data_IF_076908003715
#
_entry.id   IF_076908003715
#
_cell.length_a   1.000
_cell.length_b   1.000
_cell.length_c   1.000
_cell.angle_alpha   90.00
_cell.angle_beta   90.00
_cell.angle_gamma   90.00
#
_symmetry.space_group_name_H-M   'P 1'
#
loop_
_entity.id
_entity.type
_entity.pdbx_description
1 polymer ?
#
# COMPACT_ATOMS: atom_id res chain seq x y z
N UNK A 1 11.90 -12.94 5.73
CA UNK A 1 10.16 -12.70 6.27
C UNK A 1 10.28 -12.10 7.03
N UNK A 2 10.35 -11.75 8.07
CA UNK A 2 10.66 -10.81 9.43
C UNK A 2 10.27 -9.53 9.04
N UNK A 3 11.19 -9.33 8.10
CA UNK A 3 11.06 -8.04 7.23
C UNK A 3 9.87 -7.07 6.51
N UNK A 4 9.17 -8.46 5.51
CA UNK A 4 7.83 -8.24 5.46
C UNK A 4 7.04 -8.76 6.41
N UNK A 5 6.69 -9.28 7.23
CA UNK A 5 5.71 -9.18 8.38
C UNK A 5 5.66 -8.04 9.36
N UNK A 6 7.10 -7.15 9.43
CA UNK A 6 7.15 -6.06 9.83
C UNK A 6 6.55 -4.91 9.19
N UNK A 7 7.12 -4.48 8.33
CA UNK A 7 6.20 -3.36 7.18
C UNK A 7 4.88 -3.73 6.52
N UNK A 8 4.23 -4.92 6.99
CA UNK A 8 3.13 -4.95 6.63
C UNK A 8 2.34 -4.74 7.72
N UNK A 9 2.84 -5.33 9.43
CA UNK A 9 2.67 -4.35 10.86
C UNK A 9 2.31 -3.10 10.58
N UNK A 10 3.54 -2.34 10.41
CA UNK A 10 3.71 -1.23 10.31
C UNK A 10 2.19 -0.28 9.57
N UNK A 11 2.34 -0.92 7.86
CA UNK A 11 1.31 -0.37 7.13
C UNK A 11 0.01 -0.63 7.87
N UNK A 12 -0.10 -1.81 8.31
CA UNK A 12 -1.35 -1.63 9.07
C UNK A 12 -1.83 -0.72 10.14
N UNK A 13 -1.20 -0.40 11.17
CA UNK A 13 -1.06 0.56 12.05
C UNK A 13 -1.33 1.82 11.30
N UNK A 14 -0.82 2.36 10.62
CA UNK A 14 -0.38 3.27 10.28
C UNK A 14 -2.06 3.68 9.21
N UNK A 15 -2.44 2.77 8.55
CA UNK A 15 -3.49 2.79 7.72
C UNK A 15 -4.78 2.71 8.86
N UNK A 16 -4.97 2.12 10.11
CA UNK A 16 -6.14 2.03 11.03
C UNK A 16 -5.59 3.52 11.99
N UNK A 17 -4.44 4.00 11.78
CA UNK A 17 -4.65 5.48 12.55
C UNK A 17 -4.92 6.58 11.55
N UNK A 18 -4.95 6.63 10.01
CA UNK A 18 -5.48 7.27 9.46
C UNK A 18 -7.04 7.15 8.87
N UNK A 19 -7.45 5.94 9.24
CA UNK A 19 -8.78 5.47 9.60
C UNK A 19 -9.63 6.32 10.67
N UNK A 20 -8.87 6.34 11.51
CA UNK A 20 -9.24 6.94 13.13
C UNK A 20 -9.10 8.36 12.35
N UNK A 21 -8.01 9.25 12.05
CA UNK A 21 -8.28 10.28 11.56
C UNK A 21 -9.24 10.98 10.84
N UNK A 22 -9.24 10.09 9.52
CA UNK A 22 -10.45 9.96 8.59
C UNK A 22 -11.86 10.34 9.13
N UNK A 23 -12.20 9.28 9.85
CA UNK A 23 -13.35 9.52 10.57
C UNK A 23 -14.21 10.56 11.63
N UNK A 24 -12.50 11.26 12.37
CA UNK A 24 -12.49 12.47 13.16
C UNK A 24 -12.68 14.16 12.47
N UNK A 25 -12.39 13.60 10.75
CA UNK A 25 -12.29 14.94 10.15
C UNK A 25 -13.98 15.27 9.76
N UNK A 26 -14.37 16.49 9.35
CA UNK A 26 -15.81 16.85 9.19
C UNK A 26 -15.97 16.27 7.74
N UNK A 27 -17.02 16.20 7.74
CA UNK A 27 -17.82 15.36 6.47
C UNK A 27 -17.71 15.98 5.05
N UNK A 28 -17.11 17.76 5.07
CA UNK A 28 -16.73 17.91 4.05
C UNK A 28 -15.47 18.25 3.73
N UNK A 29 -14.10 17.85 4.72
CA UNK A 29 -13.21 18.19 4.63
C UNK A 29 -12.21 16.81 3.48
N UNK A 30 -11.40 17.24 2.89
CA UNK A 30 -10.78 16.60 1.61
C UNK A 30 -10.17 14.86 2.32
N UNK A 31 -10.52 14.25 2.52
CA UNK A 31 -10.30 13.01 3.07
C UNK A 31 -8.93 12.34 2.64
N UNK A 32 -9.18 12.42 1.09
CA UNK A 32 -7.80 11.82 0.25
C UNK A 32 -6.25 12.09 0.92
N UNK A 33 -6.52 13.16 1.63
CA UNK A 33 -4.67 13.71 2.04
C UNK A 33 -4.34 13.01 2.81
N UNK A 34 -5.56 12.73 3.91
CA UNK A 34 -5.06 11.39 5.30
C UNK A 34 -4.02 10.78 4.22
N UNK A 35 -4.50 9.69 3.19
CA UNK A 35 -4.20 8.52 2.54
C UNK A 35 -2.94 9.03 2.08
N UNK A 36 -3.31 9.93 1.06
CA UNK A 36 -2.09 10.56 0.15
C UNK A 36 -0.51 10.59 1.35
N UNK A 37 -0.72 11.12 2.50
CA UNK A 37 0.66 11.12 3.52
C UNK A 37 0.72 9.87 4.08
N UNK A 38 -0.43 8.79 3.96
CA UNK A 38 0.14 8.03 5.20
C UNK A 38 0.58 7.01 3.89
N UNK A 39 0.68 6.90 2.66
CA UNK A 39 0.93 5.65 1.72
C UNK A 39 2.49 5.83 1.90
N UNK A 40 3.29 7.23 1.20
CA UNK A 40 4.84 7.31 1.51
C UNK A 40 5.30 7.08 2.77
N UNK A 41 4.48 7.17 3.90
CA UNK A 41 5.13 7.46 5.47
C UNK A 41 5.56 6.04 5.55
N UNK A 42 4.36 4.85 5.03
CA UNK A 42 4.30 3.48 5.50
C UNK A 42 5.28 3.17 4.63
N UNK A 43 6.01 3.68 3.23
CA UNK A 43 6.78 2.64 2.53
C UNK A 43 8.30 3.33 3.19
N UNK A 44 8.48 4.65 3.61
CA UNK A 44 9.64 5.23 3.85
C UNK A 44 9.99 4.60 5.17
N UNK A 45 9.08 4.93 6.50
CA UNK A 45 9.31 4.86 7.48
C UNK A 45 10.36 3.24 7.98
N UNK A 46 10.02 2.30 7.32
CA UNK A 46 10.37 0.72 7.83
C UNK A 46 11.80 0.78 7.29
N UNK A 47 11.96 1.79 6.42
CA UNK A 47 13.85 1.69 5.84
C UNK A 47 14.36 3.07 6.64
N UNK A 48 13.44 4.18 6.91
CA UNK A 48 14.65 5.29 7.65
C UNK A 48 15.13 4.53 9.06
N UNK A 49 14.45 3.88 9.81
CA UNK A 49 14.99 3.33 10.80
C UNK A 49 16.07 2.42 10.90
N UNK A 50 16.32 1.76 9.98
CA UNK A 50 17.61 1.04 9.68
C UNK A 50 18.69 1.57 9.57
N UNK A 51 18.97 2.75 9.98
CA UNK A 51 20.18 3.45 9.84
C UNK A 51 20.11 4.28 11.54
N UNK A 52 19.37 4.35 12.39
CA UNK A 52 19.55 5.00 13.75
C UNK A 52 19.39 3.72 15.06
N UNK A 53 19.01 2.87 14.59
CA UNK A 53 18.57 1.62 15.78
C UNK A 53 18.61 0.15 15.44
N UNK A 54 20.04 -0.03 15.03
CA UNK A 54 20.17 -1.40 14.71
C UNK A 54 20.60 -2.20 15.74
N UNK A 55 19.15 -2.20 16.34
CA UNK A 55 19.04 -3.89 17.34
C UNK A 55 18.86 -5.07 16.65
N UNK A 56 20.20 -5.73 16.76
CA UNK A 56 20.64 -6.95 16.43
C UNK A 56 19.67 -7.80 17.55
N UNK A 57 19.42 -8.58 16.88
CA UNK A 57 18.38 -9.60 17.76
C UNK A 57 19.64 -11.04 18.06
N UNK A 58 21.04 -10.39 17.37
CA UNK A 58 22.00 -11.27 18.00
C UNK A 58 22.81 -10.42 19.11
N UNK A 59 22.56 -9.21 19.06
CA UNK A 59 22.69 -8.26 20.63
C UNK A 59 21.95 -9.02 21.54
N UNK A 60 20.84 -8.55 21.16
CA UNK A 60 19.69 -8.97 22.43
C UNK A 60 20.57 -10.56 22.97
N UNK A 61 20.56 -11.36 22.19
CA UNK A 61 20.82 -12.75 22.75
C UNK A 61 22.08 -12.97 23.86
N UNK A 62 23.38 -11.98 22.99
CA UNK A 62 24.88 -11.79 23.34
C UNK A 62 24.27 -11.28 25.03
N UNK A 63 23.92 -9.98 25.01
CA UNK A 63 23.24 -9.21 26.23
C UNK A 63 22.69 -10.07 27.64
N UNK A 64 21.93 -10.86 27.22
CA UNK A 64 21.17 -12.22 27.58
C UNK A 64 22.31 -13.15 28.27
N UNK A 65 22.96 -13.46 27.27
CA UNK A 65 24.17 -14.37 27.59
C UNK A 65 24.73 -14.11 28.68
N UNK A 66 25.00 -12.43 28.37
CA UNK A 66 26.30 -11.97 29.34
C UNK A 66 25.85 -11.49 30.88
N UNK A 67 24.10 -11.49 31.13
CA UNK A 67 23.17 -11.71 32.30
C UNK A 67 23.56 -12.73 33.18
N UNK A 68 24.15 -12.46 34.25
CA UNK A 68 24.36 -13.59 35.38
C UNK A 68 23.35 -14.18 35.78
N UNK A 69 23.27 -15.66 35.96
CA UNK A 69 21.63 -16.47 36.21
C UNK A 69 21.56 -16.17 37.63
N UNK A 70 19.89 -14.87 37.47
CA UNK A 70 18.81 -14.40 38.44
C UNK A 70 18.14 -16.00 38.59
N UNK A 71 18.78 -16.91 39.52
CA UNK A 71 18.31 -18.45 40.08
C UNK A 71 16.60 -18.09 39.57
N UNK A 72 16.67 -19.10 39.49
CA UNK A 72 15.28 -19.87 39.41
C UNK A 72 13.92 -19.40 40.34
N UNK A 73 13.20 -17.94 39.78
CA UNK A 73 12.13 -17.76 40.49
C UNK A 73 10.78 -18.43 39.57
N UNK A 74 10.91 -17.56 38.42
CA UNK A 74 9.88 -17.95 37.03
C UNK A 74 10.41 -19.30 36.10
N UNK A 75 10.36 -20.25 36.00
CA UNK A 75 10.19 -21.08 35.00
C UNK A 75 10.33 -20.63 33.78
N UNK A 76 11.52 -21.30 33.38
CA UNK A 76 11.63 -20.80 31.49
C UNK A 76 10.65 -21.11 30.73
N UNK A 77 9.69 -20.53 30.36
CA UNK A 77 8.86 -21.06 29.21
C UNK A 77 9.94 -19.95 28.28
N UNK A 78 10.70 -20.79 27.75
CA UNK A 78 11.45 -20.91 26.38
C UNK A 78 11.03 -20.65 25.99
N UNK A 79 10.83 -19.78 25.44
CA UNK A 79 10.26 -19.28 23.92
C UNK A 79 10.64 -19.62 22.81
N UNK A 80 10.92 -21.07 22.65
CA UNK A 80 11.37 -22.25 21.69
C UNK A 80 10.70 -22.25 20.45
N UNK A 81 10.19 -20.86 20.25
CA UNK A 81 9.63 -20.35 19.10
C UNK A 81 10.62 -19.86 17.92
N UNK A 82 11.90 -19.58 18.90
CA UNK A 82 13.14 -18.78 18.19
C UNK A 82 14.20 -19.79 17.90
N UNK A 83 14.22 -21.35 17.63
CA UNK A 83 15.13 -22.30 16.93
C UNK A 83 16.10 -21.64 16.05
N UNK A 84 17.30 -21.11 16.21
CA UNK A 84 18.37 -21.17 15.09
C UNK A 84 18.15 -21.95 13.56
N UNK A 85 17.97 -23.24 14.20
CA UNK A 85 17.85 -23.91 12.77
C UNK A 85 16.51 -23.52 11.88
N UNK A 86 15.12 -22.91 12.57
CA UNK A 86 14.68 -22.62 11.88
C UNK A 86 14.38 -21.42 10.77
N UNK A 87 15.33 -20.39 11.39
CA UNK A 87 15.90 -19.09 10.41
C UNK A 87 16.57 -20.02 9.29
N UNK A 88 17.42 -20.44 9.68
CA UNK A 88 18.23 -20.80 8.19
C UNK A 88 17.58 -21.80 7.59
N UNK A 89 16.44 -22.61 7.63
CA UNK A 89 15.19 -23.09 6.73
C UNK A 89 14.51 -22.05 6.01
N UNK A 90 14.41 -20.78 6.83
CA UNK A 90 13.71 -19.66 6.29
C UNK A 90 14.69 -19.05 4.89
N UNK A 91 15.78 -18.75 5.37
CA UNK A 91 16.53 -18.39 5.05
C UNK A 91 17.28 -19.00 3.06
N UNK A 92 16.90 -20.31 3.02
CA UNK A 92 17.21 -21.12 2.07
C UNK A 92 15.93 -20.74 1.03
N UNK A 93 15.04 -20.32 1.14
CA UNK A 93 13.71 -19.82 0.68
C UNK A 93 13.90 -18.11 -0.14
N UNK A 94 14.98 -17.78 0.46
CA UNK A 94 14.92 -16.36 -0.13
C UNK A 94 14.92 -15.99 -1.84
N UNK A 95 15.87 -16.63 -2.46
CA UNK A 95 16.12 -16.92 -3.44
C UNK A 95 14.45 -16.94 -4.38
N UNK A 96 14.01 -18.11 -3.68
CA UNK A 96 12.71 -18.25 -4.33
C UNK A 96 11.68 -17.26 -4.06
N UNK A 97 11.46 -16.82 -2.72
CA UNK A 97 10.99 -15.58 -2.58
C UNK A 97 11.21 -14.12 -3.30
N UNK A 98 12.53 -14.17 -3.42
CA UNK A 98 12.81 -13.02 -4.90
C UNK A 98 12.13 -13.58 -6.39
N UNK A 99 12.53 -14.50 -6.81
CA UNK A 99 11.76 -15.26 -7.82
C UNK A 99 10.46 -14.81 -7.97
N UNK A 100 9.55 -14.58 -6.68
CA UNK A 100 8.27 -14.64 -6.64
C UNK A 100 7.78 -13.49 -7.00
N UNK A 101 8.68 -12.72 -6.08
CA UNK A 101 7.83 -11.02 -6.12
C UNK A 101 8.74 -10.16 -7.33
N UNK A 102 9.66 -10.81 -8.04
CA UNK A 102 9.76 -10.40 -9.15
C UNK A 102 9.28 -10.59 -10.24
N UNK A 103 8.79 -11.53 -10.51
CA UNK A 103 7.32 -12.57 -11.08
C UNK A 103 6.12 -11.64 -10.84
N UNK A 104 5.53 -11.38 -9.86
CA UNK A 104 3.87 -11.23 -9.45
C UNK A 104 4.21 -9.27 -9.98
N UNK A 105 5.51 -8.56 -9.65
CA UNK A 105 5.72 -7.17 -9.98
C UNK A 105 6.13 -7.18 -11.17
N UNK A 106 6.61 -8.01 -12.55
CA UNK A 106 6.43 -8.01 -13.31
C UNK A 106 4.91 -8.44 -14.42
N UNK A 107 4.18 -8.85 -13.70
CA UNK A 107 2.97 -9.52 -14.33
C UNK A 107 2.12 -8.29 -13.79
N UNK A 108 2.18 -7.45 -12.73
CA UNK A 108 1.31 -6.26 -12.72
C UNK A 108 1.88 -5.13 -13.35
N UNK A 109 2.96 -5.20 -14.11
CA UNK A 109 3.82 -4.16 -14.78
C UNK A 109 3.59 -4.68 -16.13
N UNK A 110 3.03 -5.71 -16.44
CA UNK A 110 2.75 -5.50 -17.95
C UNK A 110 0.96 -6.16 -18.52
N UNK A 111 0.40 -6.28 -17.08
CA UNK A 111 -1.12 -5.52 -16.68
C UNK A 111 -1.42 -4.01 -17.17
N UNK A 112 -0.67 -3.48 -16.12
CA UNK A 112 -0.67 -1.92 -15.99
C UNK A 112 -0.48 -1.67 -17.64
N UNK A 113 0.79 -1.55 -18.41
CA UNK A 113 0.86 -1.40 -19.34
C UNK A 113 -0.43 -2.21 -20.70
N UNK A 114 -0.75 -3.04 -20.93
CA UNK A 114 -1.87 -3.74 -21.36
C UNK A 114 -2.85 -3.11 -21.05
N UNK A 115 -3.06 -2.49 -19.59
CA UNK A 115 -4.51 -1.91 -19.69
C UNK A 115 -4.45 -0.47 -20.39
N UNK A 116 -3.13 0.44 -20.35
CA UNK A 116 -2.72 1.59 -20.55
C UNK A 116 -2.85 1.46 -22.22
N UNK A 117 -2.50 0.56 -23.00
CA UNK A 117 -2.73 0.29 -24.31
C UNK A 117 -3.63 0.40 -24.73
N UNK A 118 -4.60 -0.59 -24.06
CA UNK A 118 -6.11 -0.52 -24.53
C UNK A 118 -6.92 0.91 -24.12
N UNK A 119 -6.41 1.23 -23.27
CA UNK A 119 -7.10 2.57 -23.68
C UNK A 119 -6.76 3.55 -24.23
N UNK A 120 -5.32 3.60 -24.62
CA UNK A 120 -4.99 4.71 -25.91
C UNK A 120 -5.24 3.88 -27.34
N UNK A 121 -5.82 3.31 -27.45
CA UNK A 121 -5.94 2.21 -28.34
C UNK A 121 -7.63 2.68 -28.94
N UNK A 122 -8.08 2.61 -27.46
CA UNK A 122 -9.95 3.04 -27.51
C UNK A 122 -9.83 5.01 -27.91
N UNK A 123 -8.95 5.35 -27.16
CA UNK A 123 -8.86 6.72 -27.59
C UNK A 123 -8.73 7.09 -29.15
N UNK A 124 -7.45 6.16 -29.72
CA UNK A 124 -7.13 6.29 -30.84
C UNK A 124 -8.15 6.51 -32.04
N UNK A 125 -8.60 5.11 -31.89
CA UNK A 125 -10.12 4.23 -32.55
C UNK A 125 -11.12 5.79 -32.18
N UNK A 126 -11.50 5.90 -31.09
CA UNK A 126 -12.37 6.96 -31.25
C UNK A 126 -12.44 7.94 -31.86
N UNK A 127 -11.13 8.81 -32.11
CA UNK A 127 -10.59 9.91 -32.83
C UNK A 127 -11.23 9.61 -34.09
N UNK A 128 -10.16 8.31 -34.68
CA UNK A 128 -10.04 7.88 -36.22
C UNK A 128 -12.16 7.98 -36.50
N UNK A 129 -12.56 7.45 -36.16
CA UNK A 129 -14.18 6.78 -36.55
C UNK A 129 -15.27 8.41 -36.73
N UNK A 130 -14.80 9.41 -35.82
CA UNK A 130 -15.42 10.76 -35.75
C UNK A 130 -15.04 11.42 -36.72
N UNK A 131 -14.08 11.30 -37.71
CA UNK A 131 -13.51 12.24 -39.13
C UNK A 131 -13.85 13.58 -38.38
N UNK A 132 -14.21 14.64 -39.44
CA UNK A 132 -14.23 16.22 -39.06
C UNK A 132 -14.93 16.75 -37.94
N UNK A 133 -15.68 15.51 -37.20
CA UNK A 133 -16.46 16.20 -36.35
C UNK A 133 -15.62 16.79 -35.38
N UNK A 134 -15.86 18.09 -34.12
CA UNK A 134 -15.11 18.62 -33.44
C UNK A 134 -15.20 17.89 -32.40
N UNK A 135 -13.85 17.34 -32.29
CA UNK A 135 -12.81 16.63 -31.12
C UNK A 135 -12.33 17.51 -30.37
N UNK A 136 -12.33 17.16 -29.16
CA UNK A 136 -13.57 16.77 -28.20
C UNK A 136 -14.79 17.63 -28.22
N UNK A 137 -16.19 16.72 -28.25
CA UNK A 137 -17.26 17.32 -28.28
C UNK A 137 -17.59 18.00 -27.06
N UNK A 138 -17.89 19.12 -26.76
CA UNK A 138 -18.78 19.91 -25.53
C UNK A 138 -19.97 19.79 -25.27
N UNK A 139 -20.14 19.21 -24.11
CA UNK A 139 -21.87 19.11 -23.86
C UNK A 139 -22.29 19.26 -22.40
N UNK A 140 -23.27 20.21 -22.05
CA UNK A 140 -23.13 20.98 -21.01
C UNK A 140 -22.22 21.90 -20.20
N UNK A 141 -21.35 21.77 -21.14
CA UNK A 141 -20.02 22.78 -21.06
C UNK A 141 -18.86 21.73 -20.40
N UNK A 142 -18.77 20.75 -20.47
CA UNK A 142 -18.00 19.92 -20.36
C UNK A 142 -17.02 19.16 -21.95
N UNK A 143 -15.76 19.47 -21.46
CA UNK A 143 -15.51 18.64 -22.85
C UNK A 143 -15.03 17.38 -22.92
N UNK A 144 -16.18 16.08 -23.53
CA UNK A 144 -16.36 15.07 -23.48
C UNK A 144 -15.99 13.90 -24.30
N UNK A 145 -15.44 12.91 -24.52
CA UNK A 145 -14.93 12.03 -25.55
C UNK A 145 -16.06 10.94 -25.33
N UNK A 146 -17.21 10.67 -26.71
CA UNK A 146 -18.03 9.92 -26.73
C UNK A 146 -17.12 8.60 -27.29
N UNK A 147 -17.87 7.01 -26.46
CA UNK A 147 -17.42 5.80 -26.58
C UNK A 147 -18.41 5.33 -25.98
N UNK A 148 -18.45 4.03 -26.57
CA UNK A 148 -19.90 3.11 -25.68
C UNK A 148 -18.49 1.72 -25.67
N UNK A 149 -17.53 1.82 -25.82
CA UNK A 149 -16.72 0.54 -25.68
C UNK A 149 -16.40 0.95 -23.91
N UNK A 150 -16.70 2.07 -22.87
CA UNK A 150 -16.78 2.20 -21.59
C UNK A 150 -17.75 2.85 -21.20
N UNK A 151 -17.80 3.08 -19.71
CA UNK A 151 -18.27 3.69 -18.75
C UNK A 151 -17.88 4.62 -18.83
N UNK A 152 -18.75 5.46 -17.72
CA UNK A 152 -18.24 7.38 -18.06
C UNK A 152 -16.64 6.88 -17.17
N UNK A 153 -15.84 7.62 -17.66
CA UNK A 153 -14.19 7.60 -16.85
C UNK A 153 -13.59 9.08 -17.05
N UNK A 154 -12.97 9.39 -16.43
CA UNK A 154 -11.70 10.15 -17.00
C UNK A 154 -10.27 10.14 -16.88
N UNK A 155 -9.68 9.49 -18.32
CA UNK A 155 -8.97 9.14 -18.35
C UNK A 155 -7.48 9.70 -19.12
N UNK A 156 -6.41 9.45 -19.20
CA UNK A 156 -4.93 10.38 -19.34
C UNK A 156 -4.62 10.72 -18.26
N UNK A 157 -2.82 10.75 -18.19
CA UNK A 157 -1.82 11.06 -17.34
C UNK A 157 -1.56 12.44 -17.56
N UNK A 158 -1.14 12.76 -18.92
CA UNK A 158 -0.84 14.13 -19.00
C UNK A 158 -1.93 14.99 -19.07
N UNK A 159 -2.86 14.39 -20.44
CA UNK A 159 -4.04 15.22 -21.01
C UNK A 159 -5.22 14.38 -20.70
N UNK A 160 -5.98 14.49 -19.24
CA UNK A 160 -7.10 13.91 -18.77
C UNK A 160 -7.97 14.25 -19.58
N UNK A 161 -9.10 13.14 -20.12
CA UNK A 161 -9.93 13.27 -21.08
C UNK A 161 -11.25 13.26 -20.16
N UNK A 162 -12.88 13.19 -20.32
CA UNK A 162 -13.89 12.56 -19.99
C UNK A 162 -14.35 11.66 -21.21
N UNK A 163 -14.42 10.76 -20.60
CA UNK A 163 -15.19 9.33 -21.96
C UNK A 163 -16.64 9.51 -21.01
N UNK A 164 -17.66 9.28 -22.54
CA UNK A 164 -19.05 9.60 -22.17
C UNK A 164 -19.47 8.51 -22.74
N UNK A 165 -20.35 7.35 -22.33
CA UNK A 165 -20.82 6.28 -23.37
C UNK A 165 -22.17 7.66 -23.69
N UNK A 166 -22.66 6.56 -24.67
CA UNK A 166 -23.90 7.27 -25.54
C UNK A 166 -25.06 7.54 -24.61
N UNK A 167 -25.34 6.37 -23.79
CA UNK A 167 -26.36 5.87 -22.91
C UNK A 167 -26.59 7.40 -22.15
N UNK A 168 -25.47 7.85 -21.74
CA UNK A 168 -25.45 9.05 -20.36
C UNK A 168 -25.65 10.33 -21.09
N UNK A 169 -25.90 10.24 -22.17
CA UNK A 169 -26.28 11.64 -23.42
C UNK A 169 -27.66 11.35 -23.55
N UNK A 170 -28.16 10.27 -23.39
CA UNK A 170 -29.87 10.11 -23.76
C UNK A 170 -30.54 10.61 -22.34
N UNK A 171 -29.99 10.54 -21.23
CA UNK A 171 -30.42 11.38 -20.00
C UNK A 171 -30.96 12.16 -19.71
N UNK A 172 -31.78 12.37 -18.76
CA UNK A 172 -32.36 13.48 -18.45
C UNK A 172 -31.22 14.85 -18.47
N UNK A 173 -31.30 15.89 -18.45
CA UNK A 173 -30.54 16.75 -18.41
C UNK A 173 -29.75 17.16 -17.18
N UNK A 174 -30.37 17.26 -16.20
CA UNK A 174 -30.13 17.00 -14.76
C UNK A 174 -29.20 15.84 -14.64
N UNK A 175 -29.83 14.92 -14.75
CA UNK A 175 -29.20 13.60 -14.23
C UNK A 175 -27.71 13.67 -15.14
N UNK A 176 -27.65 14.06 -16.72
CA UNK A 176 -26.33 14.30 -17.47
C UNK A 176 -25.28 15.13 -16.95
N UNK A 177 -25.92 15.82 -15.89
CA UNK A 177 -24.96 16.93 -15.31
C UNK A 177 -24.13 16.68 -14.63
N UNK A 178 -24.85 15.63 -13.44
CA UNK A 178 -24.40 15.27 -12.07
C UNK A 178 -22.99 14.28 -12.94
N UNK A 179 -23.58 13.08 -14.01
CA UNK A 179 -22.49 12.61 -14.14
C UNK A 179 -21.06 13.01 -15.10
N UNK A 180 -21.51 14.17 -15.97
CA UNK A 180 -20.44 15.28 -16.66
C UNK A 180 -19.88 15.96 -15.17
N UNK A 181 -20.24 16.35 -14.51
CA UNK A 181 -19.71 17.19 -13.27
C UNK A 181 -18.91 16.40 -12.36
N UNK A 182 -19.18 14.98 -12.49
CA UNK A 182 -18.38 14.41 -11.38
C UNK A 182 -17.07 13.52 -12.39
N UNK A 183 -17.42 13.70 -13.22
CA UNK A 183 -15.35 13.02 -14.06
C UNK A 183 -14.80 14.15 -14.20
N UNK A 184 -15.75 15.63 -14.47
CA UNK A 184 -15.22 16.96 -14.81
C UNK A 184 -14.00 16.86 -13.51
N UNK A 185 -14.94 16.61 -12.25
CA UNK A 185 -14.41 16.73 -10.54
C UNK A 185 -12.77 16.24 -10.62
N UNK A 186 -12.82 14.77 -11.02
CA UNK A 186 -11.94 14.01 -11.81
C UNK A 186 -10.88 14.31 -11.94
N UNK A 187 -10.92 14.92 -13.10
CA UNK A 187 -10.26 15.64 -13.93
C UNK A 187 -9.76 16.97 -13.42
N UNK A 188 -10.31 17.60 -13.05
CA UNK A 188 -9.62 19.32 -12.22
C UNK A 188 -9.13 18.82 -11.00
N UNK A 189 -9.22 18.04 -10.34
CA UNK A 189 -8.57 16.94 -9.31
C UNK A 189 -7.04 16.50 -9.85
N UNK A 190 -7.07 16.22 -10.76
CA UNK A 190 -6.22 15.27 -11.11
C UNK A 190 -5.88 13.45 -10.06
N UNK A 191 -7.15 13.18 -9.88
CA UNK A 191 -7.57 12.23 -9.50
C UNK A 191 -6.81 10.85 -10.00
N UNK A 192 -7.21 10.42 -11.11
CA UNK A 192 -5.82 9.55 -11.99
C UNK A 192 -4.52 9.76 -12.38
N UNK A 193 -4.10 10.91 -12.00
CA UNK A 193 -2.29 10.82 -11.59
C UNK A 193 -1.96 10.49 -10.08
N UNK A 194 -2.88 10.59 -9.18
CA UNK A 194 -2.79 10.44 -8.04
C UNK A 194 -2.80 9.10 -7.92
N UNK A 195 -3.70 7.94 -8.43
CA UNK A 195 -4.20 6.98 -7.98
C UNK A 195 -3.30 5.98 -8.81
N UNK A 196 -2.65 6.59 -10.28
CA UNK A 196 -1.66 5.73 -10.70
C UNK A 196 -0.41 5.83 -10.04
N UNK A 197 0.18 7.29 -9.50
CA UNK A 197 1.19 7.11 -8.75
C UNK A 197 1.45 6.31 -7.41
N UNK A 198 0.02 5.86 -6.82
CA UNK A 198 -0.63 5.55 -5.40
C UNK A 198 0.04 3.77 -5.91
N UNK A 199 -0.85 3.35 -7.42
CA UNK A 199 -0.45 2.22 -7.87
C UNK A 199 0.97 1.46 -8.20
N UNK A 200 1.83 2.56 -8.48
CA UNK A 200 2.97 1.82 -8.66
C UNK A 200 4.22 1.36 -7.48
N UNK A 201 3.21 1.69 -6.02
CA UNK A 201 4.00 0.70 -4.74
C UNK A 201 3.25 -0.22 -5.12
N UNK A 202 2.08 -0.78 -5.34
CA UNK A 202 1.78 -2.21 -5.46
C UNK A 202 2.67 -3.06 -6.36
N UNK A 203 3.53 -2.58 -7.53
CA UNK A 203 3.76 -3.06 -8.86
C UNK A 203 5.60 -3.45 -8.02
N UNK A 204 5.85 -2.22 -6.91
CA UNK A 204 7.11 -2.27 -6.03
C UNK A 204 6.97 -3.31 -4.89
N UNK A 205 6.06 -3.86 -4.30
CA UNK A 205 5.57 -3.91 -2.90
C UNK A 205 4.59 -5.10 -3.20
N UNK A 206 4.25 -5.99 -4.46
CA UNK A 206 2.86 -7.07 -4.48
C UNK A 206 2.19 -7.59 -3.18
N UNK A 207 3.43 -7.81 -2.43
CA UNK A 207 3.51 -8.94 -1.57
C UNK A 207 3.02 -8.29 -0.03
N UNK A 208 2.86 -6.97 0.06
CA UNK A 208 2.61 -5.85 0.67
C UNK A 208 0.71 -5.76 1.15
N UNK A 209 -0.07 -6.58 1.62
CA UNK A 209 -1.31 -6.35 1.92
C UNK A 209 -1.70 -5.23 2.49
N UNK A 210 -1.10 -4.84 3.47
CA UNK A 210 -1.36 -3.38 4.12
C UNK A 210 -1.40 -2.13 2.75
N UNK A 211 -0.51 -2.15 1.91
CA UNK A 211 -0.43 -1.57 0.91
C UNK A 211 -1.82 -1.57 0.09
N UNK A 212 -1.96 -3.11 -0.28
CA UNK A 212 -3.67 -2.76 -0.92
C UNK A 212 -4.63 -2.66 -0.54
N UNK A 213 -4.40 -2.47 0.84
CA UNK A 213 -6.16 -1.95 1.68
C UNK A 213 -5.51 -0.82 1.39
N UNK A 214 -4.81 0.50 2.15
CA UNK A 214 -4.33 1.84 2.05
C UNK A 214 -4.83 2.65 0.78
N UNK A 215 -4.72 1.56 -0.52
CA UNK A 215 -4.70 2.27 -1.96
C UNK A 215 -6.44 2.37 -2.35
N UNK A 216 -6.86 0.89 -1.79
CA UNK A 216 -8.48 1.29 -1.69
C UNK A 216 -9.14 1.89 -0.97
N UNK A 217 -8.47 2.63 0.30
CA UNK A 217 -8.96 3.28 0.85
C UNK A 217 -8.60 4.59 0.65
N UNK A 218 -7.64 5.19 -0.41
CA UNK A 218 -7.20 6.17 -0.88
C UNK A 218 -8.11 6.05 -2.26
N UNK A 219 -8.95 5.11 -2.82
CA UNK A 219 -9.18 5.31 -4.00
C UNK A 219 -11.14 5.93 -3.68
N UNK A 220 -11.65 5.14 -2.26
CA UNK A 220 -12.90 5.30 -2.22
C UNK A 220 -12.82 6.46 -1.56
N UNK A 221 -12.12 7.00 -0.94
CA UNK A 221 -11.64 8.82 -0.27
C UNK A 221 -11.95 9.69 -1.36
N UNK A 222 -11.09 9.64 -2.89
CA UNK A 222 -10.78 10.00 -3.58
C UNK A 222 -12.72 10.24 -4.48
N UNK A 223 -12.90 9.03 -4.31
CA UNK A 223 -14.78 9.18 -4.82
C UNK A 223 -15.45 9.75 -4.26
N UNK A 224 -15.47 9.91 -2.49
CA UNK A 224 -15.98 10.21 -1.67
C UNK A 224 -15.78 12.24 -1.48
N UNK A 225 -14.53 12.06 -1.76
CA UNK A 225 -14.85 13.84 -2.04
C UNK A 225 -14.92 13.95 -3.52
N UNK A 226 -15.03 13.48 -4.58
CA UNK A 226 -15.59 13.87 -5.81
C UNK A 226 -16.82 14.04 -5.30
N UNK A 227 -17.20 13.03 -4.69
CA UNK A 227 -19.22 12.92 -4.48
C UNK A 227 -19.47 14.71 -3.90
N UNK A 228 -18.76 14.85 -3.00
CA UNK A 228 -19.20 15.78 -2.03
C UNK A 228 -18.68 17.59 -2.91
N UNK A 229 -17.85 17.45 -4.02
CA UNK A 229 -17.71 18.50 -5.04
C UNK A 229 -18.48 18.74 -5.86
N UNK A 230 -19.21 17.14 -5.81
CA UNK A 230 -20.60 17.37 -7.11
C UNK A 230 -21.98 17.89 -6.28
N UNK A 231 -22.03 17.34 -5.23
CA UNK A 231 -23.20 17.94 -4.40
C UNK A 231 -23.09 19.52 -4.09
N UNK A 232 -21.89 19.68 -3.41
CA UNK A 232 -21.72 21.17 -3.34
C UNK A 232 -22.01 22.03 -4.39
N UNK A 233 -21.62 21.65 -5.88
CA UNK A 233 -22.17 22.71 -6.69
C UNK A 233 -23.14 22.94 -7.25
N UNK A 234 -23.66 21.62 -7.15
CA UNK A 234 -25.43 20.98 -7.94
C UNK A 234 -26.27 20.64 -7.34
N UNK A 235 -25.96 20.89 -5.71
CA UNK A 235 -27.04 20.83 -4.62
C UNK A 235 -27.96 19.22 -5.30
N UNK A 236 -28.42 19.01 -4.00
CA UNK A 236 -29.65 17.36 -4.55
C UNK A 236 -29.04 16.42 -3.86
N UNK A 237 -28.68 16.03 -3.05
CA UNK A 237 -27.93 14.68 -2.33
C UNK A 237 -28.89 13.13 -3.04
N UNK A 238 -29.94 13.76 -2.71
CA UNK A 238 -30.83 12.42 -2.88
C UNK A 238 -31.09 11.83 -4.27
N UNK A 239 -31.06 12.93 -5.66
CA UNK A 239 -30.96 12.92 -6.43
C UNK A 239 -29.55 12.32 -7.16
N UNK A 240 -28.73 12.87 -6.45
CA UNK A 240 -28.08 12.07 -7.18
C UNK A 240 -27.31 10.93 -6.54
N UNK A 241 -27.70 10.57 -5.02
CA UNK A 241 -27.23 9.46 -4.75
C UNK A 241 -28.29 8.39 -5.42
N UNK A 242 -29.54 8.71 -5.75
CA UNK A 242 -30.42 7.78 -7.10
C UNK A 242 -29.60 7.42 -8.06
N UNK A 243 -29.24 8.32 -8.94
CA UNK A 243 -28.50 8.57 -10.00
C UNK A 243 -26.78 7.67 -9.82
N UNK A 244 -26.56 7.78 -9.02
CA UNK A 244 -24.95 6.87 -8.39
C UNK A 244 -25.34 5.56 -8.82
N UNK A 245 -26.83 4.82 -7.66
CA UNK A 245 -27.13 3.24 -7.76
C UNK A 245 -27.32 3.31 -9.42
N UNK A 246 -28.02 3.86 -10.47
CA UNK A 246 -28.62 3.57 -11.62
C UNK A 246 -27.09 3.44 -12.38
N UNK A 247 -26.06 4.56 -12.26
CA UNK A 247 -24.96 4.23 -13.00
C UNK A 247 -24.13 3.07 -12.55
N UNK A 248 -24.18 2.56 -11.67
CA UNK A 248 -23.65 1.47 -10.86
C UNK A 248 -24.31 0.46 -11.52
N UNK A 249 -25.67 -0.12 -11.28
CA UNK A 249 -26.23 -0.89 -12.31
C UNK A 249 -26.28 -0.92 -13.64
N UNK A 250 -26.12 -0.01 -13.98
CA UNK A 250 -25.82 0.36 -15.92
C UNK A 250 -24.42 -0.21 -15.95
N UNK A 251 -23.32 -0.12 -15.10
CA UNK A 251 -21.97 -0.15 -15.82
C UNK A 251 -21.64 -1.78 -14.78
N UNK A 252 -22.65 -2.37 -14.09
CA UNK A 252 -22.76 -4.18 -14.04
C UNK A 252 -23.11 -4.45 -15.13
N UNK A 253 -23.83 -4.39 -16.29
CA UNK A 253 -24.04 -5.19 -17.90
C UNK A 253 -22.83 -4.53 -18.36
N UNK A 254 -21.84 -3.90 -18.36
CA UNK A 254 -21.10 -3.70 -19.44
C UNK A 254 -19.41 -4.61 -18.82
N UNK A 255 -18.79 -4.36 -20.15
CA UNK A 255 -17.03 -5.07 -19.94
C UNK A 255 -16.23 -4.12 -18.86
N UNK A 256 -16.13 -4.77 -17.71
CA UNK A 256 -15.60 -3.72 -16.90
C UNK A 256 -13.82 -4.02 -16.80
N UNK A 257 -13.45 -2.59 -17.09
CA UNK A 257 -11.76 -2.29 -17.19
C UNK A 257 -11.86 -1.73 -15.90
N UNK A 258 -12.80 -1.15 -14.74
CA UNK A 258 -11.72 -1.21 -13.55
C UNK A 258 -11.10 -2.32 -12.88
N UNK A 259 -9.79 -2.68 -12.58
CA UNK A 259 -9.53 -3.78 -11.55
C UNK A 259 -10.64 -4.04 -10.73
N UNK A 260 -11.33 -5.18 -10.51
CA UNK A 260 -12.47 -5.60 -9.27
C UNK A 260 -11.95 -5.72 -8.34
N UNK A 261 -10.24 -5.53 -8.12
CA UNK A 261 -9.63 -5.02 -6.78
C UNK A 261 -9.91 -3.93 -6.04
N UNK A 262 -10.23 -2.60 -6.72
CA UNK A 262 -10.45 -1.28 -6.87
C UNK A 262 -12.00 -0.57 -6.23
N UNK A 263 -12.93 -1.44 -6.90
CA UNK A 263 -13.89 -0.92 -6.84
C UNK A 263 -15.34 -2.54 -6.47
N UNK A 264 -16.20 -2.41 -5.05
CA UNK A 264 -16.57 -3.56 -5.00
C UNK A 264 -17.89 -3.09 -4.50
N UNK A 265 -18.97 -3.68 -4.10
CA UNK A 265 -20.52 -3.06 -3.39
C UNK A 265 -20.06 -2.52 -2.40
N UNK A 266 -19.48 -2.68 -1.89
CA UNK A 266 -18.90 -2.24 -0.72
C UNK A 266 -18.58 -0.57 -0.38
N UNK A 267 -17.92 -0.42 -1.44
CA UNK A 267 -17.52 1.31 -1.63
C UNK A 267 -18.70 2.39 -2.39
N UNK A 268 -20.19 1.59 -2.87
CA UNK A 268 -21.14 2.56 -3.62
C UNK A 268 -22.31 2.66 -2.19
N UNK A 269 -22.25 1.57 -1.20
CA UNK A 269 -22.99 1.42 0.01
C UNK A 269 -22.38 2.67 0.89
N UNK A 270 -21.07 2.53 0.62
CA UNK A 270 -20.08 3.72 1.54
C UNK A 270 -20.09 5.52 1.14
N UNK A 271 -20.27 5.11 -0.08
CA UNK A 271 -20.39 6.78 -0.43
C UNK A 271 -21.57 6.98 -0.24
N UNK A 272 -23.16 6.06 -0.58
CA UNK A 272 -23.80 6.91 -0.07
C UNK A 272 -24.67 6.97 1.39
N UNK A 273 -23.86 6.09 2.07
CA UNK A 273 -23.98 6.56 3.66
C UNK A 273 -23.17 7.39 3.83
N UNK A 274 -22.71 8.02 3.60
CA UNK A 274 -21.30 9.39 3.30
C UNK A 274 -22.51 10.37 3.05
N UNK A 275 -22.95 10.48 1.94
CA UNK A 275 -23.77 11.52 0.85
C UNK A 275 -24.68 11.71 1.81
N UNK A 276 -25.91 10.64 2.14
CA UNK A 276 -27.32 10.61 2.55
C UNK A 276 -27.77 10.73 4.13
N UNK A 277 -26.23 10.41 4.87
CA UNK A 277 -26.87 10.04 6.47
C UNK A 277 -24.96 10.54 6.98
N UNK A 278 -25.20 12.21 6.69
CA UNK A 278 -24.13 12.57 7.57
C UNK A 278 -24.22 12.29 9.23
N UNK A 279 -23.59 11.50 9.86
CA UNK A 279 -23.52 11.36 11.01
C UNK A 279 -22.43 12.47 11.70
N UNK A 280 -23.10 13.30 12.63
CA UNK A 280 -22.31 14.27 12.93
C UNK A 280 -21.40 12.92 14.36
N UNK A 281 -20.27 13.47 14.29
CA UNK A 281 -19.32 12.98 15.74
C UNK A 281 -19.70 13.65 16.75
N UNK A 282 -19.89 13.05 17.66
CA UNK A 282 -19.95 13.36 19.64
C UNK A 282 -18.84 14.13 19.76
N UNK A 283 -18.68 14.63 20.97
CA UNK A 283 -17.77 15.88 20.76
C UNK A 283 -16.43 14.77 21.58
N UNK A 284 -16.65 14.24 22.22
CA UNK A 284 -15.74 12.79 23.09
C UNK A 284 -14.87 12.56 21.58
N UNK A 285 -15.30 11.60 20.95
CA UNK A 285 -15.07 10.97 19.56
C UNK A 285 -14.59 11.91 19.00
N UNK A 286 -14.39 13.37 19.17
CA UNK A 286 -13.97 14.30 18.01
C UNK A 286 -11.99 14.20 18.71
N UNK A 287 -11.93 14.17 19.67
CA UNK A 287 -10.55 14.56 20.06
C UNK A 287 -9.88 12.90 20.94
N UNK A 288 -11.10 11.76 21.15
CA UNK A 288 -10.72 10.15 21.41
C UNK A 288 -10.06 9.79 20.01
N UNK A 289 -10.63 9.60 18.82
CA UNK A 289 -10.07 8.93 17.56
C UNK A 289 -8.28 9.97 17.32
N UNK A 290 -8.43 10.92 17.24
CA UNK A 290 -7.02 11.34 17.20
C UNK A 290 -6.14 11.54 18.18
N UNK A 291 -6.31 10.66 19.24
CA UNK A 291 -5.57 10.54 20.50
C UNK A 291 -5.24 9.32 20.35
N UNK A 292 -6.26 8.06 20.12
CA UNK A 292 -5.60 6.96 19.77
C UNK A 292 -4.86 6.67 18.33
N UNK A 293 -5.59 7.22 17.24
CA UNK A 293 -4.38 7.69 16.13
C UNK A 293 -2.99 8.02 16.52
N UNK A 294 -2.89 8.83 17.39
CA UNK A 294 -1.43 9.23 17.73
C UNK A 294 -1.21 8.17 18.94
N UNK A 295 -1.48 7.32 19.70
CA UNK A 295 -1.18 6.61 20.06
C UNK A 295 -0.62 5.14 19.38
N UNK A 296 -0.97 5.17 18.04
CA UNK A 296 -0.95 4.34 17.35
C UNK A 296 0.44 4.25 16.05
N UNK A 297 0.79 5.83 16.09
CA UNK A 297 1.85 6.13 15.55
C UNK A 297 3.20 5.84 16.80
N UNK A 298 2.21 6.33 17.78
CA UNK A 298 3.23 5.84 18.78
C UNK A 298 4.32 4.83 18.83
N UNK A 299 2.87 3.90 18.79
CA UNK A 299 3.42 2.73 19.19
C UNK A 299 4.28 1.94 17.99
N UNK A 300 3.59 2.69 17.08
CA UNK A 300 4.71 1.86 15.55
C UNK A 300 6.27 2.78 15.32
N UNK A 301 6.39 4.12 16.19
CA UNK A 301 7.65 4.77 16.11
C UNK A 301 9.02 3.91 16.88
N UNK A 302 7.36 3.37 18.43
CA UNK A 302 8.73 2.25 19.33
C UNK A 302 8.69 0.85 18.76
N UNK A 303 8.55 0.47 17.81
CA UNK A 303 8.41 -0.72 17.62
C UNK A 303 9.93 -1.23 17.02
N UNK A 304 11.01 -2.42 17.46
CA UNK A 304 12.03 -2.72 17.41
C UNK A 304 12.51 -2.71 16.02
N UNK A 305 13.25 -3.10 15.17
CA UNK A 305 13.41 -2.74 13.68
C UNK A 305 13.83 -4.19 14.05
N UNK A 306 13.62 -5.35 12.86
CA UNK A 306 14.46 -6.84 12.66
C UNK A 306 15.68 -6.01 11.40
N UNK A 307 16.68 -6.01 12.51
CA UNK A 307 18.04 -6.33 11.55
C UNK A 307 18.17 -7.90 10.80
N UNK A 308 18.54 -7.67 9.13
CA UNK A 308 19.12 -8.42 8.54
C UNK A 308 20.30 -8.36 9.04
N UNK A 309 21.34 -9.49 10.27
CA UNK A 309 22.53 -9.63 10.36
C UNK A 309 23.14 -9.89 8.91
N UNK A 310 23.97 -8.32 8.71
CA UNK A 310 25.23 -9.60 7.80
C UNK A 310 26.18 -10.14 8.71
N UNK A 311 26.42 -11.19 8.20
CA UNK A 311 27.13 -12.33 8.88
C UNK A 311 28.29 -11.33 9.35
N UNK A 312 28.34 -11.49 10.43
CA UNK A 312 30.16 -10.91 10.85
C UNK A 312 31.00 -12.05 11.16
N UNK A 313 32.00 -11.92 9.76
CA UNK A 313 32.60 -13.14 10.16
C UNK A 313 33.37 -12.66 11.26
N UNK A 314 32.89 -13.41 12.54
CA UNK A 314 33.85 -13.50 13.23
C UNK A 314 35.41 -13.86 12.96
N UNK A 315 36.46 -13.01 12.88
CA UNK A 315 37.69 -13.30 13.02
C UNK A 315 37.74 -14.03 14.46
N UNK A 316 37.67 -15.90 14.54
CA UNK A 316 38.27 -16.11 15.55
C UNK A 316 39.77 -15.94 15.60
N UNK A 317 40.05 -15.08 16.18
CA UNK A 317 41.56 -14.50 16.71
C UNK A 317 41.94 -15.76 17.87
N UNK A 318 42.20 -16.68 17.33
CA UNK A 318 43.13 -17.86 17.98
C UNK A 318 44.14 -17.19 18.38
N UNK A 319 44.36 -16.92 19.71
CA UNK A 319 45.40 -16.26 20.66
C UNK A 319 46.14 -17.66 20.95
N UNK A 320 47.09 -17.71 20.61
CA UNK A 320 48.05 -18.83 20.79
C UNK A 320 48.46 -18.26 22.43
N UNK A 321 47.79 -18.75 23.69
CA UNK A 321 48.67 -18.38 24.61
C UNK A 321 50.01 -19.59 25.00
N UNK A 322 50.94 -18.63 24.61
CA UNK A 322 52.04 -19.25 24.99
C UNK A 322 52.09 -19.63 26.64
N UNK A 323 51.77 -20.53 27.15
CA UNK A 323 52.06 -21.09 28.68
C UNK A 323 53.54 -21.42 28.68
N UNK A 324 54.57 -21.10 28.75
CA UNK A 324 55.85 -20.88 29.13
C UNK A 324 55.67 -22.14 30.70
N UNK A 325 56.03 -23.52 30.71
CA UNK A 325 56.06 -24.58 30.97
C UNK A 325 57.22 -25.26 30.81
N UNK A 326 58.08 -25.13 31.63
CA UNK A 326 59.82 -25.21 31.97
C UNK A 326 59.57 -27.17 30.94
N UNK A 327 60.90 -27.46 30.05
CA UNK A 327 60.66 -29.10 29.41
C UNK A 327 61.45 -29.87 30.37
N UNK A 328 60.31 -31.06 31.12
CA UNK A 328 61.10 -32.34 31.72
C UNK A 328 61.88 -32.71 30.20
N UNK A 329 62.76 -33.69 30.39
CA UNK A 329 63.57 -34.28 29.92
C UNK A 329 62.92 -35.75 29.45
N UNK A 330 62.88 -35.62 28.03
CA UNK A 330 62.16 -37.17 27.55
C UNK A 330 63.11 -37.54 26.74
N UNK A 331 63.21 -39.38 26.12
CA UNK A 331 64.24 -40.01 26.42
C UNK A 331 64.33 -39.93 24.50
N UNK A 332 65.34 -40.33 24.07
CA UNK A 332 65.36 -40.09 22.15
C UNK A 332 64.91 -41.38 21.87
N UNK A 333 63.89 -41.68 21.07
CA UNK A 333 63.00 -42.63 20.63
C UNK A 333 61.85 -41.97 19.48
N UNK A 334 61.29 -40.99 19.36
CA UNK A 334 60.27 -40.73 18.48
C UNK A 334 60.91 -39.66 17.61
N UNK A 335 61.03 -40.22 16.21
CA UNK A 335 61.24 -40.01 15.23
C UNK A 335 59.81 -39.38 14.51
N UNK A 336 60.10 -38.73 14.10
CA UNK A 336 59.07 -38.27 12.57
C UNK A 336 58.32 -38.76 11.84
N UNK A 337 56.66 -38.07 11.98
CA UNK A 337 56.00 -37.86 10.82
C UNK A 337 55.29 -36.28 10.14
N UNK A 338 56.25 -36.48 9.27
CA UNK A 338 55.60 -35.06 8.38
C UNK A 338 54.60 -35.61 6.94
N UNK A 339 53.18 -34.82 7.94
CA UNK A 339 52.34 -34.63 6.45
C UNK A 339 52.50 -33.78 5.76
N UNK A 340 52.52 -33.56 4.56
CA UNK A 340 52.57 -31.96 3.94
C UNK A 340 51.02 -32.54 3.43
N UNK A 341 49.84 -31.65 3.78
CA UNK A 341 48.90 -31.41 2.85
C UNK A 341 48.91 -29.97 2.30
N UNK A 342 48.39 -30.10 0.85
CA UNK A 342 48.63 -29.25 0.03
C UNK A 342 47.60 -28.79 -0.07
#
# INVERSE_FOLDING_TARGET
MLCILYVNAVGMCLGLAALLLERALPSMSPRRWVWCVIIPISIVLPGFYRGHHAWSIADAFEQQAARPPLGDVFGTASLTLLDPGWWAQIASYDTSINRLWLTASAVLLLWGLASAWRVSRVLSLSRRLRGDAKWPATVDGVSVVVTDMMGPATVGFWRSRVLVPRWVLALPREQRQYVLRHEEEHRRAHDGRLLFVASLTIILMPWNLAMWWLIRRLCLAVEMDCDNRVVNRLGNPNAYGELLVRVAQAASRGPRLQPALLGGVGTLERRLTVLLAPTPLRHVQRFLLPAVALGLVFVVLSMPHPVLGRGSHAHVTITSGTTTTAPKPHPAWAADVVVHQR
#
